data_IF_410451192994
#
_entry.id   IF_410451192994
#
_cell.length_a   1.000
_cell.length_b   1.000
_cell.length_c   1.000
_cell.angle_alpha   90.00
_cell.angle_beta   90.00
_cell.angle_gamma   90.00
#
_symmetry.space_group_name_H-M   'P 1'
#
loop_
_entity.id
_entity.type
_entity.pdbx_description
1 polymer ?
#
# COMPACT_ATOMS: atom_id res chain seq x y z
N UNK A 1 -0.57 13.37 -11.32
CA UNK A 1 -0.55 13.71 -10.30
C UNK A 1 -2.27 13.45 -9.75
N UNK A 2 -2.44 12.71 -8.58
CA UNK A 2 -3.95 12.50 -8.37
C UNK A 2 -3.79 13.92 -7.04
N UNK A 3 -4.87 14.11 -6.97
CA UNK A 3 -5.08 15.35 -6.20
C UNK A 3 -6.34 14.89 -5.20
N UNK A 4 -6.05 14.66 -4.15
CA UNK A 4 -7.56 14.24 -2.92
C UNK A 4 -8.08 15.07 -2.39
N UNK A 5 -8.90 15.16 -2.65
CA UNK A 5 -9.26 17.00 -1.38
C UNK A 5 -9.90 15.94 0.36
N UNK A 6 -9.19 16.27 0.80
CA UNK A 6 -9.48 15.09 2.04
C UNK A 6 -9.64 16.36 3.17
N UNK A 7 -10.67 16.14 4.27
CA UNK A 7 -10.91 16.58 5.34
C UNK A 7 -9.96 15.90 6.70
N UNK A 8 -9.65 16.25 7.75
CA UNK A 8 -8.42 15.93 8.66
C UNK A 8 -7.56 14.18 8.11
N UNK A 9 -6.96 14.35 7.70
CA UNK A 9 -6.62 13.37 7.00
C UNK A 9 -4.95 12.69 8.02
N UNK A 10 -5.23 11.42 8.41
CA UNK A 10 -3.77 10.97 9.10
C UNK A 10 -2.83 10.77 7.93
N UNK A 11 -1.59 11.27 7.77
CA UNK A 11 -0.62 10.88 6.31
C UNK A 11 0.68 10.48 7.47
N UNK A 12 0.67 8.87 6.64
CA UNK A 12 2.03 8.20 7.52
C UNK A 12 2.72 8.49 6.09
N UNK A 13 3.86 8.24 6.12
CA UNK A 13 5.15 8.32 4.59
C UNK A 13 6.07 6.73 5.50
N UNK A 14 6.09 6.04 4.67
CA UNK A 14 6.69 4.37 4.48
C UNK A 14 7.99 4.60 4.07
N UNK A 15 8.63 3.88 4.41
CA UNK A 15 9.92 3.87 3.33
C UNK A 15 10.46 2.04 3.58
N UNK A 16 9.82 1.18 2.94
CA UNK A 16 9.71 -0.43 2.82
C UNK A 16 11.55 -0.97 2.74
N UNK A 17 11.61 -1.57 3.62
CA UNK A 17 13.09 -2.60 2.93
C UNK A 17 13.44 -2.89 1.67
N UNK A 18 14.15 -3.12 0.73
CA UNK A 18 14.28 -3.78 -0.45
C UNK A 18 14.28 -5.09 0.03
N UNK A 19 14.07 -6.10 -1.36
CA UNK A 19 14.49 -7.49 -1.37
C UNK A 19 15.91 -8.17 -0.67
N UNK A 20 17.03 -7.08 -0.97
CA UNK A 20 18.00 -7.02 -0.21
C UNK A 20 17.89 -7.72 1.21
N UNK A 21 17.01 -6.84 2.39
CA UNK A 21 16.84 -7.04 3.63
C UNK A 21 16.18 -8.70 3.51
N UNK A 22 16.47 -8.80 5.82
CA UNK A 22 15.57 -9.99 5.74
C UNK A 22 14.27 -9.73 5.99
N UNK A 23 13.20 -11.10 6.12
CA UNK A 23 12.22 -11.07 6.06
C UNK A 23 11.54 -10.50 7.46
N UNK A 24 12.27 -10.76 8.58
CA UNK A 24 12.27 -10.13 10.08
C UNK A 24 11.85 -8.63 9.78
N UNK A 25 13.20 -8.15 8.95
CA UNK A 25 13.09 -6.52 8.95
C UNK A 25 12.13 -6.15 8.16
N UNK A 26 11.52 -6.91 7.37
CA UNK A 26 10.13 -6.84 6.32
C UNK A 26 9.20 -6.84 7.16
N UNK A 27 8.82 -7.91 7.85
CA UNK A 27 7.78 -7.99 8.50
C UNK A 27 7.51 -6.72 9.82
N UNK A 28 8.54 -6.77 10.30
CA UNK A 28 8.80 -5.74 11.82
C UNK A 28 8.16 -4.34 10.99
N UNK A 29 8.78 -4.08 9.77
CA UNK A 29 8.07 -2.62 9.24
C UNK A 29 6.23 -2.56 8.77
N UNK A 30 5.75 -4.09 8.36
CA UNK A 30 4.35 -4.54 8.20
C UNK A 30 3.57 -4.42 9.64
N UNK A 31 4.64 -4.66 10.59
CA UNK A 31 3.59 -4.99 12.00
C UNK A 31 3.32 -3.32 12.58
N UNK A 32 4.31 -2.30 12.14
CA UNK A 32 3.97 -0.88 12.76
C UNK A 32 3.29 -0.40 12.00
N UNK A 33 2.83 -0.71 10.41
CA UNK A 33 1.85 -0.29 9.43
C UNK A 33 0.82 -0.57 10.44
N UNK A 34 0.65 -1.79 10.78
CA UNK A 34 -0.85 -1.93 11.44
C UNK A 34 -1.25 -2.11 12.13
N UNK A 35 -0.44 -0.85 13.52
CA UNK A 35 -0.31 -0.57 14.91
C UNK A 35 -0.66 0.73 14.49
N UNK A 36 -0.37 1.57 13.09
CA UNK A 36 -0.94 2.63 12.96
C UNK A 36 -2.35 2.68 12.56
N UNK A 37 -2.58 1.63 11.24
CA UNK A 37 -4.05 1.41 10.79
C UNK A 37 -4.98 0.83 12.13
N UNK A 38 -4.84 0.27 12.89
CA UNK A 38 -5.47 0.48 14.26
C UNK A 38 -5.60 1.42 14.58
N UNK A 39 -4.68 2.09 15.10
CA UNK A 39 -4.64 3.15 15.91
C UNK A 39 -5.92 4.70 15.25
N UNK A 40 -5.95 4.38 14.00
CA UNK A 40 -6.72 5.78 13.49
C UNK A 40 -8.19 5.28 13.88
N UNK A 41 -9.34 6.17 13.62
CA UNK A 41 -10.52 6.09 14.27
C UNK A 41 -11.30 6.01 13.37
N UNK A 42 -12.23 4.95 13.34
CA UNK A 42 -12.86 4.44 11.57
C UNK A 42 -13.77 5.41 11.14
N UNK A 43 -13.55 6.80 11.31
CA UNK A 43 -14.16 8.09 10.58
C UNK A 43 -13.17 8.77 9.92
N UNK A 44 -12.17 8.89 10.54
CA UNK A 44 -11.10 9.22 9.87
C UNK A 44 -10.24 8.67 8.79
N UNK A 45 -10.23 9.49 7.70
CA UNK A 45 -9.06 8.53 6.21
C UNK A 45 -7.96 8.60 6.70
N UNK A 46 -7.35 7.61 6.04
CA UNK A 46 -5.33 7.47 6.27
C UNK A 46 -5.28 7.05 5.03
N UNK A 47 -4.13 8.13 5.06
CA UNK A 47 -3.09 8.04 3.55
C UNK A 47 -1.67 7.60 4.29
N UNK A 48 -1.07 5.82 3.62
CA UNK A 48 0.09 5.40 3.85
C UNK A 48 0.92 5.43 2.32
N UNK A 49 2.00 6.31 2.57
CA UNK A 49 1.92 6.72 1.05
C UNK A 49 3.80 6.41 1.27
N UNK A 50 4.54 7.05 0.41
CA UNK A 50 6.21 6.58 0.07
C UNK A 50 6.84 5.59 -0.80
N UNK A 51 7.87 5.05 -0.86
CA UNK A 51 8.35 3.87 -1.89
C UNK A 51 8.20 2.72 -1.06
N UNK A 52 7.25 1.48 -1.82
CA UNK A 52 7.33 0.71 -0.57
C UNK A 52 8.03 -0.58 -1.83
N UNK A 53 8.98 -0.31 -2.83
CA UNK A 53 10.03 -1.26 -3.15
C UNK A 53 9.62 -2.44 -4.00
N UNK A 54 8.13 -2.43 -4.57
CA UNK A 54 7.40 -3.52 -4.88
C UNK A 54 7.08 -3.16 -6.07
N UNK A 55 6.68 -4.60 -6.63
CA UNK A 55 5.93 -4.25 -7.95
C UNK A 55 4.35 -4.73 -8.24
N UNK A 56 3.22 -4.62 -7.54
CA UNK A 56 2.36 -5.15 -7.81
C UNK A 56 1.31 -5.11 -9.06
N UNK A 57 1.85 -4.92 -10.14
CA UNK A 57 1.57 -5.68 -11.27
C UNK A 57 0.29 -4.89 -12.62
N UNK A 58 0.39 -5.01 -13.61
CA UNK A 58 -0.82 -5.06 -14.39
C UNK A 58 -1.90 -5.76 -13.98
N UNK A 59 -3.47 -5.53 -14.36
CA UNK A 59 -4.45 -6.57 -14.31
C UNK A 59 -5.57 -5.94 -12.42
N UNK A 60 -6.30 -6.87 -12.30
CA UNK A 60 -7.09 -6.78 -11.15
C UNK A 60 -6.80 -8.06 -10.11
N UNK A 61 -6.06 -8.43 -8.93
CA UNK A 61 -6.14 -9.41 -8.41
C UNK A 61 -6.63 -8.87 -7.22
N UNK A 62 -7.75 -9.53 -6.38
CA UNK A 62 -8.18 -8.96 -5.00
C UNK A 62 -9.32 -7.71 -5.04
N UNK A 63 -9.71 -6.82 -4.24
CA UNK A 63 -10.50 -5.76 -4.07
C UNK A 63 -9.56 -4.71 -3.97
N UNK A 64 -8.72 -4.72 -3.27
CA UNK A 64 -7.89 -3.46 -3.25
C UNK A 64 -6.77 -2.67 -4.85
N UNK A 65 -7.04 -3.28 -5.62
CA UNK A 65 -6.38 -3.09 -6.90
C UNK A 65 -6.86 -2.74 -7.91
N UNK A 66 -6.72 -1.91 -8.38
CA UNK A 66 -7.48 -1.07 -9.87
C UNK A 66 -6.29 -1.86 -11.13
N UNK A 67 -6.66 -1.73 -12.51
CA UNK A 67 -6.87 -2.53 -13.40
C UNK A 67 -5.70 -1.69 -14.20
N UNK A 68 -5.09 -0.84 -13.93
CA UNK A 68 -4.15 0.08 -14.52
C UNK A 68 -2.81 0.40 -13.66
N UNK A 69 -2.72 -0.84 -12.95
CA UNK A 69 -0.67 -1.29 -12.25
C UNK A 69 -0.42 -1.19 -13.10
N UNK A 70 1.50 -1.25 -13.00
CA UNK A 70 2.39 -1.11 -14.28
C UNK A 70 3.05 -2.36 -13.69
N UNK A 71 3.84 -3.20 -15.13
CA UNK A 71 5.13 -4.18 -14.63
C UNK A 71 4.15 -5.47 -14.46
N UNK A 72 5.40 -6.70 -14.18
CA UNK A 72 5.10 -7.44 -13.61
C UNK A 72 5.06 -8.27 -12.16
N UNK A 73 4.12 -8.00 -11.71
CA UNK A 73 3.66 -8.71 -10.34
C UNK A 73 5.16 -9.21 -9.73
N UNK A 74 5.68 -9.05 -8.29
CA UNK A 74 6.96 -9.80 -7.51
C UNK A 74 6.24 -10.01 -6.56
N UNK A 75 7.11 -11.07 -6.12
CA UNK A 75 6.80 -11.38 -4.52
C UNK A 75 6.39 -10.57 -3.33
N UNK A 76 7.21 -9.33 -3.62
CA UNK A 76 6.98 -8.12 -2.44
C UNK A 76 5.65 -8.01 -2.33
N UNK A 77 5.18 -7.39 -4.45
CA UNK A 77 4.02 -7.07 -4.56
C UNK A 77 2.83 -7.96 -4.16
N UNK A 78 3.07 -9.09 -4.46
CA UNK A 78 1.76 -10.33 -3.60
C UNK A 78 1.63 -10.06 -2.26
N UNK A 79 2.67 -9.96 -1.82
CA UNK A 79 2.53 -9.73 -0.14
C UNK A 79 1.99 -8.31 0.28
N UNK A 80 2.04 -7.11 -0.80
CA UNK A 80 1.46 -5.65 -0.34
C UNK A 80 -0.52 -5.98 -0.61
N UNK A 81 -0.28 -6.94 -1.78
CA UNK A 81 -1.51 -7.04 -2.38
C UNK A 81 -2.20 -7.81 -1.31
N UNK A 82 -2.02 -8.56 -0.76
CA UNK A 82 -2.06 -9.69 0.71
C UNK A 82 -2.35 -8.63 1.81
N UNK A 83 -1.69 -8.04 2.21
CA UNK A 83 -2.35 -7.10 3.37
C UNK A 83 -2.75 -5.60 2.94
N UNK A 84 -3.00 -5.47 1.89
CA UNK A 84 -3.39 -4.44 1.67
C UNK A 84 -5.67 -4.73 1.83
N UNK A 85 -5.99 -5.90 0.95
CA UNK A 85 -6.60 -6.86 0.83
C UNK A 85 -7.37 -7.22 2.37
N UNK A 86 -6.35 -7.51 3.08
CA UNK A 86 -6.92 -8.48 4.68
C UNK A 86 -7.42 -6.76 5.27
N UNK A 87 -6.28 -5.74 5.13
CA UNK A 87 -6.62 -4.31 6.14
C UNK A 87 -7.79 -3.49 5.65
N UNK A 88 -8.23 -4.17 4.23
CA UNK A 88 -8.79 -3.13 3.48
C UNK A 88 -8.97 -1.65 2.95
N UNK A 89 -7.45 -1.32 3.04
CA UNK A 89 -6.83 -0.17 2.13
C UNK A 89 -6.64 -0.38 0.98
N UNK A 90 -6.83 0.28 -0.03
CA UNK A 90 -6.87 0.23 -1.48
C UNK A 90 -5.45 0.75 -2.19
N UNK A 91 -4.74 0.37 -2.94
CA UNK A 91 -3.11 0.76 -3.81
C UNK A 91 -3.48 1.87 -4.83
N UNK A 92 -3.85 2.91 -4.57
CA UNK A 92 -3.89 4.13 -5.08
C UNK A 92 -3.45 4.10 -6.56
N UNK A 93 -2.39 3.81 -6.70
CA UNK A 93 -1.72 4.45 -7.68
C UNK A 93 -1.95 2.74 -9.11
N UNK A 94 -3.30 2.23 -8.52
CA UNK A 94 -3.36 1.34 -9.91
C UNK A 94 -4.73 1.64 -10.31
N UNK A 95 -6.30 2.08 -9.62
CA UNK A 95 -7.10 2.50 -10.73
C UNK A 95 -6.65 3.83 -11.53
N UNK A 96 -5.82 4.32 -11.54
CA UNK A 96 -5.74 5.56 -12.45
C UNK A 96 -4.67 5.75 -13.39
N UNK A 97 -5.01 6.39 -14.41
CA UNK A 97 -4.04 6.25 -15.64
C UNK A 97 -2.80 7.10 -15.24
N UNK A 98 -1.77 6.62 -14.91
CA UNK A 98 -0.34 7.57 -14.69
C UNK A 98 0.34 8.37 -16.37
N UNK A 99 0.06 9.62 -15.58
CA UNK A 99 0.10 11.10 -16.80
C UNK A 99 1.96 11.50 -16.53
#
# INVERSE_FOLDING_TARGET
>A
MIKLEAEPTDTVTVYMPTSIHSEDEIEEVYERIEEIISAVKAKENLIIMGDWNDVVGEGKDGSCIGQLGLGKQNAIGEKLVEFCDEKRVVIANTPFEQH
#
